data_IF_418399431263
#
_entry.id   IF_418399431263
#
_cell.length_a   1.000
_cell.length_b   1.000
_cell.length_c   1.000
_cell.angle_alpha   90.00
_cell.angle_beta   90.00
_cell.angle_gamma   90.00
#
_symmetry.space_group_name_H-M   'P 1'
#
loop_
_entity.id
_entity.type
_entity.pdbx_description
1 polymer ?
#
# COMPACT_ATOMS: atom_id res chain seq x y z
N UNK A 1 -11.26 2.43 8.86
CA UNK A 1 -12.40 3.07 9.66
C UNK A 1 -13.98 2.07 9.46
N UNK A 2 -14.48 2.68 11.11
CA UNK A 2 -15.68 1.84 11.35
C UNK A 2 -16.65 1.86 10.86
N UNK A 3 -16.86 1.89 9.63
CA UNK A 3 -18.02 1.97 8.83
C UNK A 3 -19.14 2.15 9.63
N UNK A 4 -19.51 1.03 11.10
CA UNK A 4 -20.69 1.21 11.95
C UNK A 4 -21.04 2.97 12.65
N UNK A 5 -20.01 4.05 12.30
CA UNK A 5 -19.79 5.03 12.85
C UNK A 5 -20.52 6.34 12.36
N UNK A 6 -21.11 5.77 11.00
CA UNK A 6 -21.69 6.88 10.62
C UNK A 6 -22.00 7.06 8.61
N UNK A 7 -22.98 7.57 8.60
CA UNK A 7 -22.68 7.07 6.59
C UNK A 7 -21.34 7.69 5.66
N UNK A 8 -20.82 6.96 4.91
CA UNK A 8 -19.55 7.18 4.30
C UNK A 8 -19.70 8.38 4.08
N UNK A 9 -21.08 8.18 3.18
CA UNK A 9 -21.29 10.13 1.99
C UNK A 9 -20.91 10.90 2.91
N UNK A 10 -21.62 10.84 4.50
CA UNK A 10 -21.11 12.24 5.05
C UNK A 10 -20.11 12.53 5.47
N UNK A 11 -18.93 11.63 5.48
CA UNK A 11 -17.17 11.76 5.79
C UNK A 11 -17.07 11.87 4.71
N UNK A 12 -17.18 11.90 3.53
CA UNK A 12 -16.59 12.04 1.99
C UNK A 12 -17.14 13.25 1.51
N UNK A 13 -18.32 13.90 2.02
CA UNK A 13 -19.43 15.53 1.70
C UNK A 13 -18.41 16.50 2.45
N UNK A 14 -17.90 15.71 4.21
CA UNK A 14 -17.04 17.07 4.60
C UNK A 14 -15.41 16.94 3.97
N UNK A 15 -14.85 15.65 3.90
CA UNK A 15 -13.63 15.62 3.02
C UNK A 15 -13.45 16.74 2.16
N UNK A 16 -14.59 16.10 0.80
CA UNK A 16 -14.68 17.13 0.02
C UNK A 16 -14.32 18.73 -0.20
N UNK A 17 -15.38 19.31 1.18
CA UNK A 17 -15.47 20.11 1.60
C UNK A 17 -14.30 20.89 2.01
N UNK A 18 -13.49 20.24 2.62
CA UNK A 18 -11.91 20.33 2.99
C UNK A 18 -11.16 20.12 1.93
N UNK A 19 -11.24 19.74 0.99
CA UNK A 19 -10.05 19.64 -0.27
C UNK A 19 -10.34 20.93 -0.99
N UNK A 20 -11.86 21.23 -1.10
CA UNK A 20 -11.94 22.67 -2.02
C UNK A 20 -11.76 23.90 -1.26
N UNK A 21 -11.25 23.69 0.13
CA UNK A 21 -10.88 24.84 0.75
C UNK A 21 -9.30 25.11 0.28
N UNK A 22 -8.43 23.80 -0.10
CA UNK A 22 -6.53 23.40 -0.08
C UNK A 22 -6.10 25.04 -1.36
N UNK A 23 -5.44 25.91 -0.77
CA UNK A 23 -4.96 26.56 -1.94
C UNK A 23 -3.65 26.73 -2.13
N UNK A 24 -2.68 26.92 -3.10
CA UNK A 24 -1.43 26.76 -3.13
C UNK A 24 -1.03 25.84 -4.04
N UNK A 25 0.06 25.48 -3.92
CA UNK A 25 1.14 24.40 -5.21
C UNK A 25 1.43 23.37 -4.18
N UNK A 26 0.87 22.13 -4.84
CA UNK A 26 0.88 21.04 -4.26
C UNK A 26 2.00 19.89 -4.91
N UNK A 27 2.51 19.06 -4.25
CA UNK A 27 3.82 18.48 -4.19
C UNK A 27 3.19 16.42 -4.78
N UNK A 28 2.06 16.26 -4.01
CA UNK A 28 1.89 15.13 -3.60
C UNK A 28 0.50 14.95 -3.27
N UNK A 29 -0.14 13.85 -3.98
CA UNK A 29 -1.10 13.38 -2.82
C UNK A 29 -1.15 12.02 -3.07
N UNK A 30 -1.77 11.77 -1.67
CA UNK A 30 -1.79 10.73 -0.50
C UNK A 30 -3.20 9.98 0.03
N UNK A 31 -3.86 9.30 -0.95
CA UNK A 31 -5.14 8.72 -0.03
C UNK A 31 -4.89 7.69 0.41
N UNK A 32 -4.99 7.62 1.93
CA UNK A 32 -4.88 6.57 2.66
C UNK A 32 -5.74 6.50 3.95
N UNK A 33 -4.95 5.86 5.10
CA UNK A 33 -5.58 5.89 6.48
C UNK A 33 -6.56 5.01 6.78
N UNK A 34 -7.16 4.86 6.37
CA UNK A 34 -8.70 3.46 6.16
C UNK A 34 -8.01 2.53 4.65
N UNK A 35 -9.43 1.69 4.58
CA UNK A 35 -9.42 1.76 2.81
C UNK A 35 -10.13 1.84 2.38
N UNK A 36 -9.19 3.14 1.32
CA UNK A 36 -10.11 3.80 0.36
C UNK A 36 -11.11 3.05 -0.59
N UNK A 37 -9.98 1.71 -1.17
CA UNK A 37 -10.99 0.77 -2.02
C UNK A 37 -12.36 -0.17 -1.28
N UNK A 38 -12.18 0.06 0.00
CA UNK A 38 -13.54 -0.60 0.96
C UNK A 38 -14.46 0.67 0.23
N UNK A 39 -14.16 1.97 0.00
CA UNK A 39 -15.45 2.99 -0.71
C UNK A 39 -16.13 1.87 -2.00
N UNK A 40 -17.80 2.13 -1.82
CA UNK A 40 -18.34 1.67 -2.64
C UNK A 40 -17.84 2.52 -4.16
N UNK A 41 -17.95 2.12 -5.14
CA UNK A 41 -17.77 3.00 -6.66
C UNK A 41 -17.88 4.71 -6.67
N UNK A 42 -19.50 4.93 -6.11
CA UNK A 42 -19.71 6.52 -6.42
C UNK A 42 -18.99 7.38 -5.47
N UNK A 43 -18.83 6.69 -4.13
CA UNK A 43 -18.57 7.82 -2.89
C UNK A 43 -16.57 7.70 -3.25
N UNK A 44 -16.29 6.43 -4.01
CA UNK A 44 -14.76 6.39 -4.09
C UNK A 44 -14.68 7.65 -5.07
N UNK A 45 -15.22 7.72 -6.37
CA UNK A 45 -15.36 8.44 -7.45
C UNK A 45 -15.62 9.87 -7.32
N UNK A 46 -16.08 10.19 -6.24
CA UNK A 46 -16.48 11.94 -5.42
C UNK A 46 -15.47 11.94 -5.00
N UNK A 47 -14.53 11.06 -3.94
CA UNK A 47 -13.17 11.57 -3.42
C UNK A 47 -12.13 12.18 -4.55
N UNK A 48 -12.02 11.29 -5.45
CA UNK A 48 -11.03 10.87 -6.60
C UNK A 48 -11.23 12.44 -7.64
N UNK A 49 -12.42 12.80 -7.90
CA UNK A 49 -12.84 14.12 -8.78
C UNK A 49 -12.46 15.09 -7.74
N UNK A 50 -12.78 15.50 -6.65
CA UNK A 50 -12.60 16.36 -5.79
C UNK A 50 -11.31 16.50 -5.38
N UNK A 51 -9.84 15.38 -5.20
CA UNK A 51 -8.77 15.23 -5.33
C UNK A 51 -7.95 16.10 -6.09
N UNK A 52 -8.59 15.42 -7.64
CA UNK A 52 -7.97 15.76 -8.84
C UNK A 52 -7.94 16.80 -8.84
N UNK A 53 -8.57 17.85 -8.82
CA UNK A 53 -8.78 19.28 -9.20
C UNK A 53 -6.94 19.65 -8.56
N UNK A 54 -6.64 19.43 -7.22
CA UNK A 54 -5.72 19.51 -6.92
C UNK A 54 -4.74 18.81 -7.56
N UNK A 55 -4.57 17.86 -8.06
CA UNK A 55 -3.29 17.49 -9.13
C UNK A 55 -2.80 18.50 -10.21
N UNK A 56 -1.75 18.60 -10.32
CA UNK A 56 -1.14 19.67 -10.92
C UNK A 56 -0.09 18.87 -11.79
N UNK A 57 0.69 19.10 -13.60
CA UNK A 57 1.26 18.37 -14.44
C UNK A 57 2.13 17.51 -13.40
N UNK A 58 2.54 16.00 -13.66
CA UNK A 58 3.87 15.26 -12.97
C UNK A 58 3.56 15.11 -11.28
N UNK A 59 2.50 15.33 -10.59
CA UNK A 59 2.69 14.92 -8.92
C UNK A 59 2.10 13.84 -9.02
N UNK A 60 2.85 13.07 -7.96
CA UNK A 60 2.65 11.76 -7.19
C UNK A 60 0.85 11.83 -6.71
N UNK A 61 0.29 10.96 -7.24
CA UNK A 61 -0.87 10.58 -6.34
C UNK A 61 -1.01 9.10 -6.24
N UNK A 62 -0.77 9.34 -5.39
CA UNK A 62 -1.09 7.58 -4.36
C UNK A 62 -2.26 7.17 -3.92
N UNK A 63 -2.87 6.27 -4.48
CA UNK A 63 -3.72 5.50 -3.53
C UNK A 63 -3.51 4.26 -2.64
N UNK A 64 -3.79 4.26 -1.64
CA UNK A 64 -3.66 3.14 -0.88
C UNK A 64 -5.10 1.73 -1.10
N UNK A 65 -4.27 1.15 -0.96
CA UNK A 65 -5.54 -0.37 -1.48
C UNK A 65 -5.55 -1.50 -0.92
N UNK A 66 -6.31 -2.44 -0.66
CA UNK A 66 -6.53 -3.91 0.17
C UNK A 66 -6.52 -4.84 -0.97
N UNK A 67 -5.96 -5.76 -1.34
CA UNK A 67 -6.29 -7.06 -2.22
C UNK A 67 -7.83 -7.05 -2.37
N UNK A 68 -7.93 -7.33 -1.20
CA UNK A 68 -9.81 -8.14 -1.13
C UNK A 68 -10.66 -7.14 -1.88
N UNK A 69 -10.47 -5.71 -1.78
CA UNK A 69 -11.53 -4.72 -2.16
C UNK A 69 -10.99 -4.26 -3.55
N UNK A 70 -9.41 -4.29 -4.01
CA UNK A 70 -9.51 -4.29 -5.23
C UNK A 70 -9.85 -4.88 -6.62
N UNK A 71 -10.48 -3.79 -7.62
CA UNK A 71 -11.43 -4.67 -8.57
C UNK A 71 -10.79 -4.11 -10.14
N UNK A 72 -10.63 -4.66 -11.01
CA UNK A 72 -10.74 -4.08 -12.57
C UNK A 72 -11.48 -2.53 -12.58
N UNK A 73 -12.53 -2.76 -12.11
CA UNK A 73 -13.13 -1.15 -12.37
C UNK A 73 -12.64 0.12 -11.72
N UNK A 74 -12.35 -0.42 -10.20
CA UNK A 74 -11.75 0.58 -9.30
C UNK A 74 -10.46 0.82 -9.97
N UNK A 75 -9.15 0.21 -10.34
CA UNK A 75 -8.06 0.22 -11.44
C UNK A 75 -8.12 1.22 -12.55
N UNK A 76 -9.14 1.02 -13.10
CA UNK A 76 -9.75 1.68 -14.48
C UNK A 76 -10.21 3.48 -13.75
N UNK A 77 -11.36 3.54 -12.68
CA UNK A 77 -11.08 4.37 -12.24
C UNK A 77 -10.09 5.39 -11.49
N UNK A 78 -9.03 4.52 -10.93
CA UNK A 78 -8.08 5.47 -10.72
C UNK A 78 -7.53 5.97 -11.64
N UNK A 79 -7.36 5.15 -12.90
CA UNK A 79 -6.37 6.07 -14.26
C UNK A 79 -7.24 6.84 -14.51
N UNK A 80 -8.21 6.93 -15.07
CA UNK A 80 -9.13 8.03 -15.07
C UNK A 80 -9.03 9.23 -14.29
N UNK A 81 -8.99 8.99 -13.37
CA UNK A 81 -8.40 10.40 -11.72
C UNK A 81 -7.62 10.95 -12.12
N UNK A 82 -6.10 9.86 -12.48
CA UNK A 82 -5.21 10.70 -12.59
C UNK A 82 -4.16 9.87 -11.56
N UNK A 83 -4.70 9.25 -10.97
CA UNK A 83 -3.78 8.07 -9.74
C UNK A 83 -2.70 7.37 -10.56
N UNK A 84 -1.59 7.38 -10.31
CA UNK A 84 -0.14 7.22 -10.89
C UNK A 84 0.54 6.38 -10.04
N UNK A 85 0.49 6.38 -8.82
CA UNK A 85 0.90 5.32 -7.54
C UNK A 85 0.10 4.70 -7.05
N UNK A 86 0.00 2.89 -6.81
CA UNK A 86 -0.58 2.28 -5.88
C UNK A 86 0.45 1.99 -4.93
N UNK A 87 -0.52 1.84 -4.05
CA UNK A 87 0.03 1.08 -2.27
C UNK A 87 -0.65 0.14 -1.67
N UNK A 88 -0.39 -1.37 -2.42
CA UNK A 88 -1.07 -2.64 -2.08
C UNK A 88 -0.60 -3.14 -0.52
N UNK A 89 -1.79 -3.28 0.25
CA UNK A 89 -1.48 -4.05 1.43
C UNK A 89 -1.36 -5.33 0.95
N UNK A 90 -0.28 -5.90 0.68
CA UNK A 90 -0.12 -7.30 0.51
C UNK A 90 0.17 -8.26 2.36
N UNK A 91 0.99 -7.79 2.64
CA UNK A 91 1.26 -8.31 4.71
C UNK A 91 2.26 -9.28 4.11
N UNK A 92 1.91 -10.20 3.50
CA UNK A 92 2.53 -11.56 3.48
C UNK A 92 2.21 -12.32 2.39
N UNK A 93 2.83 -13.17 2.06
CA UNK A 93 2.40 -14.29 0.50
C UNK A 93 2.39 -15.20 0.86
N UNK A 94 1.70 -15.76 2.93
CA UNK A 94 1.65 -16.88 3.65
C UNK A 94 0.62 -16.67 4.31
N UNK A 95 -0.62 -17.68 3.71
CA UNK A 95 -2.02 -17.81 4.21
C UNK A 95 -2.01 -17.68 5.67
N UNK A 96 -1.35 -18.46 6.28
CA UNK A 96 -0.88 -18.56 7.81
C UNK A 96 -0.90 -17.70 9.11
N UNK A 97 -0.05 -16.88 7.72
CA UNK A 97 0.55 -15.57 8.85
C UNK A 97 -0.21 -14.10 8.12
N UNK A 98 -1.27 -14.45 7.14
CA UNK A 98 -2.18 -12.91 6.89
C UNK A 98 -3.53 -13.33 7.99
N UNK A 99 -3.53 -14.86 7.99
CA UNK A 99 -4.54 -14.74 9.26
C UNK A 99 -4.70 -14.65 10.62
N UNK A 100 -3.11 -15.08 10.64
CA UNK A 100 -2.63 -14.45 12.14
C UNK A 100 -2.71 -12.95 12.23
N UNK A 101 -2.53 -11.94 11.23
CA UNK A 101 -2.66 -10.38 10.68
C UNK A 101 -4.15 -10.03 10.87
N UNK A 102 -4.83 -10.71 11.22
CA UNK A 102 -6.14 -10.55 10.88
C UNK A 102 -6.62 -10.39 9.56
N UNK A 103 -5.99 -10.57 8.51
CA UNK A 103 -6.42 -10.41 7.12
C UNK A 103 -7.14 -11.29 6.51
N UNK A 104 -8.34 -10.67 5.60
CA UNK A 104 -9.03 -11.78 4.79
C UNK A 104 -9.38 -12.22 3.55
N UNK A 105 -8.08 -11.59 2.95
CA UNK A 105 -7.73 -11.69 1.76
C UNK A 105 -6.72 -12.92 1.82
N UNK A 106 -6.06 -13.86 0.57
CA UNK A 106 -5.45 -14.95 0.73
C UNK A 106 -4.16 -14.26 0.15
N UNK A 107 -2.74 -15.16 0.37
CA UNK A 107 -1.14 -14.98 -0.68
C UNK A 107 -1.58 -14.99 -1.57
N UNK A 108 -2.83 -15.52 -2.34
CA UNK A 108 -2.78 -15.61 -3.65
C UNK A 108 -4.10 -14.21 -4.86
N UNK A 109 -4.75 -14.17 -3.54
CA UNK A 109 -5.54 -13.02 -4.00
C UNK A 109 -4.57 -11.69 -3.64
N UNK A 110 -3.87 -11.08 -2.94
CA UNK A 110 -2.41 -10.46 -2.92
C UNK A 110 -1.46 -10.28 -4.21
N UNK A 111 -1.21 -11.45 -4.61
CA UNK A 111 -0.45 -11.41 -6.13
C UNK A 111 -1.20 -11.35 -7.14
N UNK A 112 -2.24 -11.84 -7.13
CA UNK A 112 -3.35 -11.42 -8.53
C UNK A 112 -3.85 -9.82 -8.42
N UNK A 113 -3.96 -9.20 -7.32
CA UNK A 113 -4.35 -7.80 -7.28
C UNK A 113 -3.04 -7.12 -7.79
N UNK A 114 -1.80 -7.52 -7.24
CA UNK A 114 -0.16 -6.59 -7.97
C UNK A 114 -0.48 -6.82 -9.68
N UNK A 115 -0.01 -8.04 -10.04
CA UNK A 115 -0.66 -8.88 -11.15
C UNK A 115 -1.48 -8.05 -12.28
N UNK A 116 -2.57 -8.11 -11.92
CA UNK A 116 -3.61 -7.22 -12.64
C UNK A 116 -4.19 -5.44 -12.58
N UNK A 117 -3.04 -4.56 -11.15
CA UNK A 117 -2.58 -3.57 -11.28
C UNK A 117 -1.57 -3.12 -12.14
N UNK A 118 -0.16 -4.26 -12.35
CA UNK A 118 0.86 -3.96 -13.73
C UNK A 118 -0.27 -4.41 -15.03
N UNK A 119 -1.01 -5.20 -15.30
CA UNK A 119 -1.95 -5.18 -16.44
C UNK A 119 -2.80 -3.87 -16.69
N UNK A 120 -3.15 -3.21 -15.94
CA UNK A 120 -4.09 -1.97 -16.17
C UNK A 120 -3.19 -0.94 -16.78
N UNK A 121 -2.04 -0.82 -16.44
CA UNK A 121 -1.05 0.07 -16.39
C UNK A 121 -0.61 1.15 -15.49
N UNK A 122 -0.65 0.65 -14.10
CA UNK A 122 0.08 0.85 -12.87
C UNK A 122 1.72 0.67 -13.00
N UNK A 123 2.59 1.60 -13.74
CA UNK A 123 3.88 1.52 -13.86
C UNK A 123 4.63 1.77 -12.48
N UNK A 124 4.32 2.36 -11.23
CA UNK A 124 4.36 2.43 -10.12
C UNK A 124 3.66 2.09 -8.67
N UNK A 125 3.87 0.76 -8.53
CA UNK A 125 3.39 -0.28 -7.55
C UNK A 125 4.07 -0.52 -6.04
N UNK A 126 4.03 0.13 -5.26
CA UNK A 126 4.09 -0.60 -3.60
C UNK A 126 3.45 -1.70 -3.01
N UNK A 127 3.94 -2.52 -2.72
CA UNK A 127 3.43 -3.43 -1.82
C UNK A 127 3.86 -3.25 -0.27
N UNK A 128 3.10 -2.96 0.52
CA UNK A 128 3.77 -3.74 1.72
C UNK A 128 3.76 -4.87 2.65
N UNK A 129 4.46 -5.11 3.45
CA UNK A 129 4.72 -6.34 3.92
C UNK A 129 5.53 -5.94 4.99
N UNK A 130 4.63 -7.26 6.32
CA UNK A 130 4.71 -6.86 7.52
C UNK A 130 5.78 -8.00 8.30
N UNK A 131 7.01 -8.15 8.68
CA UNK A 131 8.02 -8.76 9.70
C UNK A 131 7.46 -8.94 10.78
N UNK A 132 8.14 -10.02 11.27
CA UNK A 132 8.24 -10.00 13.55
C UNK A 132 7.07 -10.56 13.46
N UNK A 133 6.47 -11.29 12.86
CA UNK A 133 5.40 -12.10 13.44
C UNK A 133 5.66 -12.98 14.23
N UNK A 134 4.50 -13.32 15.55
CA UNK A 134 4.91 -14.62 16.56
C UNK A 134 5.38 -16.04 15.73
N UNK A 135 6.38 -16.55 16.16
CA UNK A 135 6.81 -17.74 15.38
C UNK A 135 7.37 -17.75 14.08
N UNK A 136 7.56 -16.34 13.68
CA UNK A 136 7.81 -16.32 12.07
C UNK A 136 9.95 -16.53 12.46
N UNK A 137 9.92 -17.12 11.27
CA UNK A 137 12.07 -17.40 11.23
C UNK A 137 12.46 -16.40 10.28
N UNK A 138 13.86 -15.97 10.32
CA UNK A 138 14.58 -15.45 9.07
C UNK A 138 14.36 -16.26 7.81
N UNK A 139 14.12 -17.59 7.72
CA UNK A 139 13.93 -18.38 6.64
C UNK A 139 12.63 -17.80 5.91
N UNK A 140 11.55 -17.75 7.30
CA UNK A 140 10.64 -17.35 6.29
C UNK A 140 10.62 -16.10 5.80
N UNK A 141 11.05 -14.67 6.38
CA UNK A 141 10.69 -13.59 5.67
C UNK A 141 11.79 -13.75 4.82
N UNK A 142 12.66 -14.05 4.90
CA UNK A 142 13.56 -14.01 3.28
C UNK A 142 13.01 -14.66 2.28
N UNK A 143 11.99 -15.94 2.24
CA UNK A 143 11.16 -16.46 1.18
C UNK A 143 10.20 -14.95 1.12
N UNK A 144 9.31 -14.25 1.70
CA UNK A 144 8.71 -13.40 1.88
C UNK A 144 8.99 -12.56 0.55
N UNK A 145 10.05 -11.83 1.02
CA UNK A 145 11.37 -10.81 0.24
C UNK A 145 11.50 -11.72 -1.22
N UNK A 146 11.99 -12.76 -1.32
CA UNK A 146 12.21 -13.76 -2.67
C UNK A 146 11.20 -13.62 -3.61
N UNK A 147 9.84 -13.12 -3.09
CA UNK A 147 8.44 -13.89 -3.56
C UNK A 147 7.86 -12.46 -3.80
N UNK A 148 8.09 -11.53 -3.52
CA UNK A 148 7.90 -9.40 -3.22
C UNK A 148 8.87 -8.98 -4.64
N UNK A 149 10.18 -9.80 -4.45
CA UNK A 149 10.83 -9.42 -5.73
C UNK A 149 10.94 -9.98 -7.04
N UNK A 150 9.99 -11.00 -7.54
CA UNK A 150 9.21 -11.77 -8.51
C UNK A 150 8.25 -10.64 -8.71
N UNK A 151 7.45 -10.07 -8.04
CA UNK A 151 6.35 -8.88 -8.34
C UNK A 151 7.03 -7.98 -9.69
N UNK A 152 6.24 -7.89 -10.50
CA UNK A 152 6.05 -6.58 -10.78
C UNK A 152 5.98 -5.18 -10.54
N UNK A 153 6.74 -5.26 -9.39
CA UNK A 153 6.45 -3.97 -8.48
C UNK A 153 7.81 -2.87 -8.07
N UNK A 154 7.25 -1.61 -8.04
CA UNK A 154 8.72 -0.83 -8.57
C UNK A 154 9.16 -0.31 -6.73
N UNK A 155 8.17 -0.92 -5.73
CA UNK A 155 8.74 -0.10 -4.22
C UNK A 155 7.94 -1.17 -3.64
N UNK A 156 8.72 -1.25 -2.72
CA UNK A 156 8.67 -2.28 -1.00
C UNK A 156 8.59 -1.79 -0.03
N UNK A 157 7.77 -1.78 0.73
CA UNK A 157 7.55 -1.24 2.28
C UNK A 157 7.35 -2.42 3.55
N UNK A 158 8.46 -2.09 4.15
CA UNK A 158 8.85 -3.25 4.91
C UNK A 158 8.27 -2.61 6.28
N UNK A 159 7.87 -3.20 7.17
CA UNK A 159 6.97 -2.83 8.45
C UNK A 159 7.44 -4.06 10.01
N UNK A 160 8.20 -3.48 10.88
CA UNK A 160 8.17 -4.32 11.73
C UNK A 160 6.26 -4.37 12.34
N UNK A 161 5.93 -5.43 12.66
CA UNK A 161 5.15 -6.16 13.23
C UNK A 161 4.65 -5.08 14.64
N UNK A 162 4.16 -4.04 14.81
CA UNK A 162 4.03 -3.61 16.16
C UNK A 162 2.65 -3.89 17.06
N UNK A 163 2.21 -4.32 17.94
CA UNK A 163 1.17 -4.85 18.17
C UNK A 163 1.18 -5.04 19.85
N UNK A 164 0.44 -4.15 20.92
CA UNK A 164 0.37 -4.73 22.14
C UNK A 164 0.03 -5.53 22.80
N UNK A 165 -0.89 -6.39 21.97
CA UNK A 165 -1.82 -7.83 22.27
C UNK A 165 -0.48 -8.78 21.46
N UNK A 166 0.08 -8.30 20.81
CA UNK A 166 1.25 -9.58 19.74
C UNK A 166 2.06 -9.68 20.47
N UNK A 167 2.95 -9.71 21.94
CA UNK A 167 4.48 -9.84 21.95
C UNK A 167 5.57 -10.30 20.46
N UNK A 168 6.22 -9.58 20.19
CA UNK A 168 7.32 -9.71 19.00
C UNK A 168 8.57 -9.78 19.90
N UNK A 169 9.45 -10.73 19.31
CA UNK A 169 10.90 -10.47 20.13
C UNK A 169 11.52 -9.61 18.75
N UNK A 170 12.03 -9.03 19.99
CA UNK A 170 12.97 -7.58 19.33
C UNK A 170 14.62 -8.42 18.73
N UNK A 171 15.19 -8.83 19.29
CA UNK A 171 16.28 -9.11 18.07
C UNK A 171 15.69 -10.28 17.16
N UNK A 172 15.00 -11.05 16.82
CA UNK A 172 14.35 -11.68 15.69
C UNK A 172 13.94 -10.26 14.69
N UNK A 173 13.04 -9.43 15.28
CA UNK A 173 12.74 -8.32 14.38
C UNK A 173 14.30 -7.47 13.66
N UNK A 174 15.09 -6.85 14.81
CA UNK A 174 16.28 -6.49 14.06
C UNK A 174 16.87 -7.13 13.19
N UNK A 175 17.19 -8.54 13.43
CA UNK A 175 17.72 -9.23 12.79
C UNK A 175 16.75 -9.72 11.11
N UNK A 176 15.32 -9.35 11.65
CA UNK A 176 14.70 -9.79 10.09
C UNK A 176 14.90 -8.32 8.62
N UNK A 177 15.00 -6.79 10.26
CA UNK A 177 15.33 -5.93 9.29
C UNK A 177 16.53 -5.79 8.74
N UNK A 178 17.65 -6.07 9.51
CA UNK A 178 19.01 -6.58 9.04
C UNK A 178 18.82 -7.23 7.20
N UNK A 179 18.26 -8.12 7.65
CA UNK A 179 17.79 -8.89 6.73
C UNK A 179 16.71 -8.52 4.94
N UNK A 180 16.23 -7.42 5.59
CA UNK A 180 15.18 -6.62 4.55
C UNK A 180 16.82 -5.63 3.82
N UNK A 181 17.52 -4.96 5.10
CA UNK A 181 18.47 -4.00 4.07
C UNK A 181 19.33 -4.82 3.38
N UNK A 182 20.16 -5.91 3.61
CA UNK A 182 20.61 -6.62 2.49
C UNK A 182 20.07 -7.32 1.84
N UNK A 183 19.05 -8.07 1.53
CA UNK A 183 18.45 -8.75 0.47
C UNK A 183 17.55 -7.50 -0.47
N UNK A 184 16.93 -6.59 -0.46
CA UNK A 184 16.55 -6.00 -1.26
C UNK A 184 17.16 -4.91 -2.31
N UNK A 185 18.49 -4.58 -1.63
CA UNK A 185 19.58 -3.73 -2.50
C UNK A 185 20.14 -4.52 -3.67
N UNK A 186 20.58 -5.62 -2.61
CA UNK A 186 20.98 -7.04 -3.57
C UNK A 186 20.27 -7.29 -4.64
N UNK A 187 18.98 -6.93 -5.33
CA UNK A 187 17.83 -7.09 -5.95
C UNK A 187 17.49 -5.84 -6.84
N UNK A 188 18.16 -4.68 -6.39
CA UNK A 188 17.80 -3.47 -7.72
C UNK A 188 16.92 -2.62 -6.78
N UNK A 189 16.32 -2.90 -5.36
CA UNK A 189 15.54 -2.00 -4.35
C UNK A 189 16.87 -1.29 -3.83
N UNK A 190 16.74 0.12 -4.03
CA UNK A 190 17.47 1.16 -2.75
C UNK A 190 16.72 1.12 -1.94
N UNK A 191 17.38 0.74 -0.18
CA UNK A 191 16.82 1.28 0.60
C UNK A 191 16.86 2.65 0.77
N UNK A 192 16.31 3.84 0.67
CA UNK A 192 15.57 5.17 1.12
C UNK A 192 15.33 5.81 2.30
N UNK A 193 14.60 5.27 3.22
CA UNK A 193 13.71 5.99 3.80
C UNK A 193 13.89 4.32 5.00
N UNK A 194 13.34 4.73 6.35
CA UNK A 194 13.56 3.95 7.25
C UNK A 194 12.83 2.23 6.68
N UNK A 195 11.70 2.77 6.71
CA UNK A 195 10.88 0.86 5.99
C UNK A 195 10.83 1.12 4.76
N UNK A 196 10.99 1.89 3.55
CA UNK A 196 10.85 1.60 2.19
C UNK A 196 12.09 1.29 1.31
N UNK A 197 11.86 0.59 0.27
CA UNK A 197 12.88 0.24 -0.60
C UNK A 197 12.27 0.46 -1.83
N UNK A 198 13.19 0.75 -2.84
CA UNK A 198 12.71 1.51 -4.53
C UNK A 198 13.47 0.83 -5.42
N UNK A 199 12.85 1.15 -6.55
CA UNK A 199 13.74 0.75 -7.68
C UNK A 199 14.05 2.30 -7.72
N UNK A 200 14.90 2.54 -8.55
CA UNK A 200 15.65 3.71 -8.99
C UNK A 200 14.31 4.66 -9.57
N UNK A 201 14.31 6.03 -9.39
CA UNK A 201 13.36 6.59 -9.54
C UNK A 201 11.84 6.71 -9.36
N UNK A 202 11.71 5.66 -8.21
CA UNK A 202 10.19 5.62 -8.12
C UNK A 202 10.20 5.11 -6.30
N UNK A 203 11.07 6.06 -6.17
CA UNK A 203 11.32 6.40 -4.66
C UNK A 203 9.55 7.35 -4.51
N UNK A 204 8.88 7.23 -3.12
CA UNK A 204 7.97 8.10 -2.89
C UNK A 204 7.86 8.96 -2.79
N UNK A 205 7.39 9.99 -3.66
CA UNK A 205 7.55 11.40 -2.96
C UNK A 205 7.19 12.20 -1.96
N UNK A 206 6.17 11.43 -1.63
CA UNK A 206 5.31 11.67 -0.08
C UNK A 206 5.89 11.44 1.22
N UNK A 207 6.97 10.46 1.06
CA UNK A 207 7.48 10.02 2.29
C UNK A 207 8.71 10.95 3.01
#
# INVERSE_FOLDING_TARGET
IDYKRGPASAYIDALAGQIGGIGGPISTIFIGGGTPTALGMPLLKKLLRGTRRLAGKGIEFTVEANPESLDAGKLDLFLDEGVNRLSIGVQSFRDAKLKKLGRIHSAKKAMDAVILSKKKGFDDLNIDLIFGAPAETLDDCCAEFAQAVKLPVTHISCYCLECEAIPTDEEDSARMYSLAMEYLPARGFRHYEVSNFAKKGFECAHN
#
